data_IF_865591127622
#
_entry.id   IF_865591127622
#
_cell.length_a   1.000
_cell.length_b   1.000
_cell.length_c   1.000
_cell.angle_alpha   90.00
_cell.angle_beta   90.00
_cell.angle_gamma   90.00
#
_symmetry.space_group_name_H-M   'P 1'
#
loop_
_entity.id
_entity.type
_entity.pdbx_description
1 polymer ?
#
# COMPACT_ATOMS: atom_id res chain seq x y z
N UNK A 1 -5.28 -26.10 56.64
CA UNK A 1 -4.85 -25.30 55.54
C UNK A 1 -4.13 -25.37 54.60
N UNK A 2 -2.91 -27.02 55.42
CA UNK A 2 -1.55 -26.07 54.59
C UNK A 2 -1.19 -27.35 53.24
N UNK A 3 -2.19 -27.90 52.46
CA UNK A 3 -1.97 -28.70 51.93
C UNK A 3 -2.00 -27.97 50.25
N UNK A 4 -2.72 -26.86 50.03
CA UNK A 4 -3.53 -26.33 48.77
C UNK A 4 -2.36 -25.40 48.02
N UNK A 5 -1.18 -25.05 48.86
CA UNK A 5 -0.53 -23.80 48.44
C UNK A 5 1.18 -24.41 47.85
N UNK A 6 0.87 -25.60 47.41
CA UNK A 6 2.26 -26.65 46.63
C UNK A 6 1.78 -26.92 45.32
N UNK A 7 0.45 -26.24 44.75
CA UNK A 7 0.19 -26.89 43.46
C UNK A 7 0.20 -25.64 42.25
N UNK A 8 -0.16 -24.40 42.63
CA UNK A 8 -0.33 -23.68 42.03
C UNK A 8 0.87 -22.44 41.78
N UNK A 9 1.67 -22.29 42.04
CA UNK A 9 2.80 -20.84 42.15
C UNK A 9 3.95 -21.62 40.33
N UNK A 10 3.18 -21.21 39.02
CA UNK A 10 4.14 -21.00 37.99
C UNK A 10 4.78 -19.94 38.63
N UNK A 11 6.39 -19.75 38.37
CA UNK A 11 6.97 -18.87 38.55
C UNK A 11 6.59 -16.91 38.19
N UNK A 12 6.34 -16.28 38.50
CA UNK A 12 5.77 -14.86 38.21
C UNK A 12 6.58 -14.66 36.62
N UNK A 13 7.97 -15.22 36.79
CA UNK A 13 8.70 -14.87 36.14
C UNK A 13 8.83 -15.64 34.50
N UNK A 14 7.70 -16.67 34.61
CA UNK A 14 7.51 -17.51 33.38
C UNK A 14 7.01 -16.45 32.26
N UNK A 15 5.65 -15.84 32.74
CA UNK A 15 5.06 -14.99 31.95
C UNK A 15 6.39 -13.86 31.62
N UNK A 16 7.09 -12.74 31.96
CA UNK A 16 7.93 -12.04 31.01
C UNK A 16 8.78 -13.12 30.16
N UNK A 17 8.87 -14.01 30.18
CA UNK A 17 9.83 -15.01 28.94
C UNK A 17 9.33 -15.21 28.14
N UNK A 18 7.65 -15.83 28.43
CA UNK A 18 6.54 -15.72 27.20
C UNK A 18 5.86 -14.57 26.52
N UNK A 19 6.17 -13.55 27.11
CA UNK A 19 6.03 -12.24 26.34
C UNK A 19 7.17 -11.61 25.54
N UNK A 20 8.35 -11.35 26.07
CA UNK A 20 9.89 -11.47 25.05
C UNK A 20 9.83 -12.86 24.12
N UNK A 21 9.91 -14.09 24.45
CA UNK A 21 9.67 -14.66 23.24
C UNK A 21 8.54 -14.38 21.84
N UNK A 22 7.47 -14.08 22.66
CA UNK A 22 6.40 -13.85 21.56
C UNK A 22 6.75 -12.43 21.01
N UNK A 23 7.72 -11.40 21.45
CA UNK A 23 7.61 -10.35 20.71
C UNK A 23 9.03 -10.13 20.22
N UNK A 24 9.72 -11.44 20.36
CA UNK A 24 10.96 -11.78 19.16
C UNK A 24 10.25 -11.88 18.25
N UNK A 25 9.23 -13.40 18.52
CA UNK A 25 8.67 -14.02 16.98
C UNK A 25 8.07 -12.65 16.00
N UNK A 26 7.58 -11.90 16.59
CA UNK A 26 6.36 -10.91 16.20
C UNK A 26 7.10 -9.35 15.37
N UNK A 27 8.37 -9.35 16.08
CA UNK A 27 9.69 -8.55 15.73
C UNK A 27 9.83 -9.24 14.43
N UNK A 28 10.55 -10.36 14.15
CA UNK A 28 10.72 -11.07 13.38
C UNK A 28 10.31 -11.76 12.00
N UNK A 29 8.84 -11.60 12.41
CA UNK A 29 7.50 -11.08 11.47
C UNK A 29 7.77 -9.71 10.42
N UNK A 30 7.90 -8.70 11.08
CA UNK A 30 7.96 -7.20 11.08
C UNK A 30 9.01 -6.80 10.20
N UNK A 31 9.88 -7.52 10.39
CA UNK A 31 11.27 -7.35 9.73
C UNK A 31 11.29 -8.05 8.42
N UNK A 32 10.58 -9.36 7.70
CA UNK A 32 10.37 -10.20 6.97
C UNK A 32 9.08 -9.06 5.95
N UNK A 33 8.34 -8.99 6.35
CA UNK A 33 7.57 -8.08 5.95
C UNK A 33 8.27 -6.88 5.74
N UNK A 34 8.93 -6.17 5.82
CA UNK A 34 9.39 -4.74 5.48
C UNK A 34 10.23 -5.40 4.45
N UNK A 35 11.33 -6.24 4.21
CA UNK A 35 12.07 -6.72 3.40
C UNK A 35 11.20 -6.76 2.08
N UNK A 36 10.48 -7.68 2.28
CA UNK A 36 9.37 -7.77 0.78
C UNK A 36 9.01 -6.47 0.32
N UNK A 37 8.04 -5.51 1.38
CA UNK A 37 8.04 -4.36 0.68
C UNK A 37 8.85 -3.59 -0.55
N UNK A 38 10.08 -3.74 0.52
CA UNK A 38 11.51 -3.01 0.21
C UNK A 38 11.76 -3.67 -1.41
N UNK A 39 11.66 -4.61 -1.32
CA UNK A 39 12.26 -5.57 -2.64
C UNK A 39 11.17 -5.48 -3.68
N UNK A 40 9.89 -5.22 -3.52
CA UNK A 40 8.88 -4.70 -4.15
C UNK A 40 9.10 -3.91 -4.79
N UNK A 41 9.14 -2.78 -4.06
CA UNK A 41 9.42 -1.27 -4.29
C UNK A 41 10.53 -1.03 -5.15
N UNK A 42 11.91 -1.73 -5.09
CA UNK A 42 12.86 -1.59 -5.08
C UNK A 42 12.89 -2.10 -7.27
N UNK A 43 12.10 -3.61 -7.14
CA UNK A 43 11.94 -3.83 -8.38
C UNK A 43 10.84 -2.79 -9.60
N UNK A 44 10.25 -1.85 -8.78
CA UNK A 44 9.12 -1.48 -9.66
C UNK A 44 9.60 0.26 -10.10
N UNK A 45 10.47 0.49 -9.30
CA UNK A 45 11.50 1.70 -9.03
C UNK A 45 12.44 1.54 -10.20
N UNK A 46 12.94 0.34 -10.52
CA UNK A 46 13.57 0.09 -11.59
C UNK A 46 13.33 0.18 -13.00
N UNK A 47 11.98 -0.23 -12.93
CA UNK A 47 11.27 -0.26 -14.56
C UNK A 47 10.77 0.94 -14.43
N UNK A 48 10.25 1.45 -13.38
CA UNK A 48 9.62 2.98 -13.69
C UNK A 48 10.97 4.17 -14.37
N UNK A 49 12.04 3.80 -14.16
CA UNK A 49 13.16 4.55 -14.58
C UNK A 49 13.69 4.35 -15.92
N UNK A 50 13.48 2.86 -16.69
CA UNK A 50 13.32 2.20 -17.86
C UNK A 50 12.18 3.08 -18.35
N UNK A 51 11.10 3.25 -18.37
CA UNK A 51 10.05 3.76 -18.68
C UNK A 51 10.18 5.48 -19.29
N UNK A 52 11.32 6.17 -18.05
CA UNK A 52 11.11 7.20 -18.31
C UNK A 52 12.36 7.54 -19.17
N UNK A 53 13.16 6.49 -19.84
CA UNK A 53 14.22 7.06 -21.07
C UNK A 53 13.20 6.86 -22.50
N UNK A 54 11.99 6.19 -22.42
CA UNK A 54 11.83 5.85 -23.60
C UNK A 54 10.32 7.16 -24.06
N UNK A 55 10.14 7.86 -22.95
CA UNK A 55 8.58 8.13 -23.32
C UNK A 55 8.64 10.01 -22.87
N UNK A 56 10.14 10.67 -23.08
CA UNK A 56 9.98 11.94 -23.26
C UNK A 56 9.21 12.51 -21.76
N UNK A 57 9.99 14.04 -20.82
CA UNK A 57 9.81 14.55 -19.71
C UNK A 57 8.17 14.34 -19.55
N UNK A 58 7.37 13.85 -20.10
CA UNK A 58 5.44 14.20 -19.79
C UNK A 58 5.01 13.78 -18.45
N UNK A 59 5.44 14.31 -17.32
CA UNK A 59 5.14 13.89 -15.77
C UNK A 59 3.55 14.63 -15.76
N UNK A 60 2.46 12.85 -16.18
CA UNK A 60 1.19 13.46 -15.97
C UNK A 60 0.80 13.10 -14.58
N UNK A 61 -0.03 13.48 -13.96
CA UNK A 61 -1.16 13.47 -12.59
C UNK A 61 -1.17 12.16 -12.52
N UNK A 62 -1.53 10.82 -13.07
CA UNK A 62 -0.87 9.31 -13.47
C UNK A 62 0.17 8.86 -12.65
N UNK A 63 1.22 9.51 -13.31
CA UNK A 63 2.70 8.92 -13.15
C UNK A 63 3.12 9.68 -11.87
N UNK A 64 2.41 10.77 -11.72
CA UNK A 64 2.65 11.61 -10.35
C UNK A 64 2.17 10.21 -9.00
N UNK A 65 0.91 10.45 -9.65
CA UNK A 65 0.03 9.43 -8.00
C UNK A 65 1.26 8.31 -7.95
N UNK A 66 1.09 7.36 -9.10
CA UNK A 66 1.66 6.29 -9.09
C UNK A 66 2.94 6.08 -8.13
N UNK A 67 4.02 7.16 -8.44
CA UNK A 67 5.50 7.70 -8.03
C UNK A 67 4.94 7.49 -6.45
N UNK A 68 4.18 8.62 -6.27
CA UNK A 68 3.82 8.50 -4.63
C UNK A 68 3.07 7.24 -3.94
N UNK A 69 2.08 6.42 -4.34
CA UNK A 69 1.99 4.94 -4.38
C UNK A 69 3.26 4.45 -3.83
N UNK A 70 4.17 3.89 -4.66
CA UNK A 70 5.77 4.05 -4.48
C UNK A 70 6.19 3.99 -3.25
N UNK A 71 6.28 4.96 -3.24
CA UNK A 71 6.95 6.42 -1.56
C UNK A 71 6.30 5.95 -0.89
N UNK A 72 5.11 5.49 -0.20
CA UNK A 72 4.16 5.55 0.49
C UNK A 72 4.63 3.96 1.15
N UNK A 73 3.97 2.69 0.13
CA UNK A 73 5.05 1.71 0.37
C UNK A 73 6.39 1.38 0.80
N UNK A 74 7.05 2.13 0.41
CA UNK A 74 8.81 2.49 0.79
C UNK A 74 8.67 2.69 2.41
N UNK A 75 8.16 3.80 2.62
CA UNK A 75 7.81 4.30 3.73
C UNK A 75 7.12 3.27 4.92
N UNK A 76 6.22 2.03 4.51
CA UNK A 76 5.97 1.22 4.97
C UNK A 76 6.83 0.34 5.56
N UNK A 77 7.30 -0.24 4.73
CA UNK A 77 8.86 -0.67 4.89
C UNK A 77 9.78 -0.60 6.09
N UNK A 78 9.87 0.71 5.98
CA UNK A 78 10.91 1.25 6.78
C UNK A 78 10.01 1.86 7.99
N UNK A 79 8.84 1.84 7.97
CA UNK A 79 8.10 1.91 9.41
C UNK A 79 7.96 0.41 10.07
N UNK A 80 8.05 -0.52 9.24
CA UNK A 80 8.00 -2.06 9.91
C UNK A 80 8.91 -2.36 10.22
N UNK A 81 10.55 -1.94 9.81
CA UNK A 81 11.63 -2.55 10.35
C UNK A 81 12.32 -1.47 11.13
N UNK A 82 11.52 -0.35 11.56
CA UNK A 82 11.67 0.40 13.05
C UNK A 82 11.06 -0.41 13.92
N UNK A 83 9.58 -0.53 13.67
CA UNK A 83 8.92 -1.38 14.68
C UNK A 83 9.42 -2.90 15.18
N UNK A 84 10.08 -3.52 14.13
CA UNK A 84 10.82 -4.86 14.43
C UNK A 84 11.97 -4.47 15.44
N UNK A 85 12.55 -3.42 15.26
CA UNK A 85 13.72 -3.20 16.10
C UNK A 85 13.50 -2.83 16.97
N UNK A 86 12.16 -1.83 17.31
CA UNK A 86 11.96 -1.67 18.91
C UNK A 86 11.16 -3.08 19.46
N UNK A 87 10.37 -3.52 19.03
CA UNK A 87 9.92 -4.58 19.15
C UNK A 87 11.06 -5.68 20.02
N UNK A 88 12.35 -6.39 19.38
CA UNK A 88 13.33 -7.13 19.40
C UNK A 88 14.37 -5.91 20.57
N UNK A 89 14.87 -4.62 20.41
CA UNK A 89 16.15 -4.29 21.19
C UNK A 89 15.69 -3.27 22.02
N UNK A 90 14.54 -3.23 22.08
CA UNK A 90 13.85 -1.92 23.39
C UNK A 90 12.50 -3.19 24.38
N UNK A 91 12.26 -3.70 23.82
CA UNK A 91 11.05 -4.41 24.86
C UNK A 91 11.57 -6.35 24.85
N UNK A 92 11.77 -6.95 23.76
CA UNK A 92 11.69 -8.27 24.26
C UNK A 92 13.05 -8.60 24.92
N UNK A 93 14.11 -7.63 24.47
CA UNK A 93 15.79 -7.97 25.01
C UNK A 93 15.75 -7.03 26.46
N UNK A 94 15.13 -6.43 26.62
CA UNK A 94 15.36 -5.92 28.40
C UNK A 94 14.73 -6.39 29.16
N UNK A 95 13.26 -6.88 28.71
CA UNK A 95 12.33 -7.86 29.33
C UNK A 95 13.08 -9.14 30.17
N UNK A 96 13.97 -9.80 29.22
CA UNK A 96 14.42 -10.88 30.05
C UNK A 96 15.69 -10.39 31.13
N UNK A 97 16.07 -9.09 30.74
CA UNK A 97 17.74 -8.42 31.27
C UNK A 97 16.88 -7.85 32.86
N UNK A 98 16.26 -7.18 32.58
CA UNK A 98 15.07 -6.75 33.77
C UNK A 98 14.70 -7.72 35.03
N UNK A 99 13.78 -8.69 34.15
CA UNK A 99 13.20 -10.20 35.00
C UNK A 99 14.18 -10.79 35.77
N UNK A 100 15.48 -10.98 34.91
CA UNK A 100 16.04 -12.39 35.79
C UNK A 100 16.56 -12.13 37.12
N UNK A 101 16.90 -10.95 37.23
CA UNK A 101 17.25 -10.99 38.97
C UNK A 101 16.30 -11.53 40.07
N UNK A 102 14.87 -10.74 39.34
CA UNK A 102 13.68 -11.67 40.16
C UNK A 102 13.57 -13.43 40.34
N UNK A 103 13.66 -13.76 39.01
CA UNK A 103 14.23 -15.24 39.08
C UNK A 103 14.52 -15.82 40.09
N UNK A 104 15.36 -15.22 40.20
CA UNK A 104 16.71 -16.01 41.20
C UNK A 104 16.08 -15.66 42.76
N UNK A 105 15.38 -14.24 42.79
CA UNK A 105 15.44 -13.72 43.95
C UNK A 105 13.75 -14.87 44.45
N UNK A 106 13.04 -14.78 43.72
CA UNK A 106 11.79 -15.80 43.97
C UNK A 106 12.22 -17.20 44.09
N UNK A 107 13.40 -18.19 43.35
CA UNK A 107 13.80 -19.29 43.65
C UNK A 107 14.48 -19.24 44.94
N UNK A 108 15.00 -18.15 45.90
CA UNK A 108 15.68 -18.27 47.06
C UNK A 108 14.31 -17.67 48.07
N UNK A 109 13.41 -17.31 47.99
CA UNK A 109 11.86 -17.22 48.73
C UNK A 109 11.74 -18.88 48.80
N UNK A 110 11.49 -19.36 47.81
CA UNK A 110 11.06 -20.91 48.18
C UNK A 110 12.00 -21.90 48.57
N UNK A 111 13.23 -21.74 48.50
CA UNK A 111 14.49 -22.41 49.01
C UNK A 111 14.66 -21.99 50.32
N UNK A 112 14.42 -20.40 51.02
CA UNK A 112 13.92 -20.66 52.38
C UNK A 112 13.30 -21.37 53.03
N UNK A 113 12.05 -21.27 52.09
CA UNK A 113 10.84 -21.74 52.79
C UNK A 113 11.19 -22.98 52.94
N UNK A 114 11.58 -23.90 51.95
CA UNK A 114 12.20 -25.43 52.16
C UNK A 114 12.84 -25.58 53.61
N UNK A 115 13.65 -24.44 53.90
CA UNK A 115 14.86 -25.00 54.73
C UNK A 115 13.79 -24.81 56.42
N UNK A 116 12.87 -23.61 56.13
CA UNK A 116 12.40 -23.75 57.52
C UNK A 116 11.10 -25.27 57.88
N UNK A 117 10.61 -25.26 56.83
CA UNK A 117 9.61 -26.51 56.52
C UNK A 117 10.27 -27.93 57.07
N UNK A 118 11.76 -28.30 56.81
CA UNK A 118 12.81 -28.58 57.54
C UNK A 118 13.07 -28.72 58.73
N UNK A 119 13.21 -27.57 59.50
CA UNK A 119 13.25 -27.20 60.50
C UNK A 119 12.14 -27.46 61.59
N UNK A 120 10.88 -27.31 61.06
CA UNK A 120 9.46 -27.92 61.32
C UNK A 120 9.79 -29.46 62.11
N UNK A 121 9.46 -30.09 60.60
CA UNK A 121 9.55 -31.14 60.60
C UNK A 121 10.95 -31.89 61.96
N UNK A 122 11.77 -31.43 61.88
CA UNK A 122 12.67 -31.81 62.51
C UNK A 122 12.55 -31.70 63.97
N UNK A 123 11.98 -30.35 64.80
CA UNK A 123 10.74 -29.97 65.38
C UNK A 123 10.17 -31.24 66.10
N UNK A 124 9.36 -31.58 64.73
CA UNK A 124 8.19 -32.19 65.15
C UNK A 124 8.43 -33.89 65.82
N UNK A 125 9.72 -34.21 65.21
CA UNK A 125 10.05 -35.45 64.62
C UNK A 125 10.68 -35.76 66.24
N UNK A 126 11.58 -34.52 67.23
CA UNK A 126 12.04 -35.04 68.24
C UNK A 126 10.83 -34.87 69.71
N UNK A 127 9.94 -34.24 69.06
CA UNK A 127 8.60 -34.51 70.03
C UNK A 127 7.86 -35.32 70.01
N UNK A 128 7.95 -36.04 68.95
CA UNK A 128 7.55 -37.49 68.76
C UNK A 128 8.30 -38.24 69.57
N UNK A 129 9.67 -38.38 69.52
CA UNK A 129 10.60 -39.32 70.08
C UNK A 129 10.53 -38.98 71.99
N UNK A 130 10.65 -37.90 71.84
CA UNK A 130 10.40 -37.46 73.49
C UNK A 130 9.21 -37.63 74.37
N UNK A 131 7.40 -37.61 73.27
CA UNK A 131 6.68 -38.63 73.75
C UNK A 131 6.51 -40.20 74.06
N UNK A 132 7.24 -40.61 73.22
CA UNK A 132 7.30 -41.85 72.68
C UNK A 132 8.18 -42.58 74.59
N UNK A 133 9.22 -41.81 74.42
CA UNK A 133 10.93 -41.68 75.51
C UNK A 133 9.55 -41.71 76.85
N UNK A 134 8.81 -41.10 77.30
CA UNK A 134 7.72 -40.42 78.29
C UNK A 134 6.98 -41.62 78.54
N UNK A 135 6.20 -41.90 77.48
CA UNK A 135 5.37 -43.01 77.36
C UNK A 135 5.92 -44.27 78.06
N UNK A 136 7.35 -44.87 77.55
CA UNK A 136 7.73 -45.93 77.59
C UNK A 136 8.07 -45.64 79.14
N UNK A 137 8.73 -45.10 79.55
CA UNK A 137 8.88 -44.28 80.83
C UNK A 137 8.02 -44.81 81.97
N UNK A 138 6.94 -44.22 81.75
CA UNK A 138 5.63 -44.23 82.42
C UNK A 138 5.39 -45.85 83.03
N UNK A 139 5.39 -46.65 81.47
CA UNK A 139 4.69 -48.27 81.55
C UNK A 139 5.77 -49.01 82.24
N UNK A 140 7.08 -48.48 82.18
CA UNK A 140 8.19 -49.47 82.86
C UNK A 140 8.47 -49.18 84.27
N UNK A 141 7.76 -47.75 85.27
CA UNK A 141 7.48 -47.64 86.61
C UNK A 141 6.25 -48.42 86.77
N UNK A 142 5.09 -48.11 85.89
CA UNK A 142 3.76 -49.16 86.43
C UNK A 142 3.73 -51.13 86.48
N UNK A 143 5.00 -51.04 85.75
CA UNK A 143 5.48 -52.98 85.83
C UNK A 143 6.20 -52.69 87.13
N UNK A 144 7.01 -52.47 87.39
CA UNK A 144 7.94 -52.25 88.23
C UNK A 144 8.48 -51.18 89.58
N UNK A 145 7.52 -50.91 90.18
CA UNK A 145 7.02 -49.55 90.87
C UNK A 145 8.74 -49.67 91.80
N UNK A 146 9.47 -48.64 91.43
CA UNK A 146 11.06 -48.67 92.57
C UNK A 146 11.78 -46.76 92.36
N UNK A 147 12.37 -46.82 93.27
CA UNK A 147 13.00 -45.18 93.08
C UNK A 147 13.53 -44.58 91.86
N UNK A 148 13.87 -45.60 91.51
CA UNK A 148 15.05 -45.57 90.22
C UNK A 148 14.02 -45.33 88.98
N UNK A 149 12.93 -46.59 88.87
CA UNK A 149 11.90 -46.12 88.08
C UNK A 149 10.95 -44.91 87.85
N UNK A 150 10.73 -44.07 89.33
CA UNK A 150 9.87 -42.84 89.23
C UNK A 150 11.16 -41.78 88.89
N UNK A 151 12.12 -41.85 89.15
CA UNK A 151 13.21 -41.12 89.18
C UNK A 151 13.58 -40.83 87.28
N UNK A 152 13.43 -41.65 86.50
CA UNK A 152 13.30 -42.24 85.38
C UNK A 152 11.99 -41.69 84.50
N UNK A 153 11.20 -41.52 85.07
CA UNK A 153 10.02 -41.16 84.48
C UNK A 153 9.79 -39.69 84.87
N UNK A 154 10.03 -39.30 85.84
CA UNK A 154 9.90 -37.79 85.70
C UNK A 154 11.09 -36.85 85.09
N UNK A 155 12.01 -37.37 84.59
CA UNK A 155 13.04 -37.05 83.80
C UNK A 155 12.32 -36.91 82.59
N UNK A 156 12.06 -38.13 81.88
CA UNK A 156 11.42 -38.18 80.65
C UNK A 156 9.90 -37.24 80.61
N UNK A 157 9.28 -37.04 81.56
CA UNK A 157 8.19 -36.05 81.47
C UNK A 157 8.76 -34.41 81.44
N UNK A 158 9.95 -34.36 82.13
CA UNK A 158 10.51 -33.06 82.23
C UNK A 158 11.09 -32.96 80.92
N UNK A 159 11.41 -33.76 79.84
CA UNK A 159 12.00 -33.91 78.71
C UNK A 159 10.86 -33.55 77.92
N UNK A 160 10.06 -34.32 77.74
CA UNK A 160 9.00 -34.04 77.14
C UNK A 160 8.17 -33.22 77.20
N UNK A 161 8.29 -32.53 78.56
CA UNK A 161 7.71 -30.74 78.51
C UNK A 161 8.55 -30.01 77.96
N UNK A 162 9.52 -30.11 78.09
CA UNK A 162 10.66 -29.18 77.44
C UNK A 162 10.50 -29.30 76.25
N UNK A 163 10.78 -30.13 75.72
CA UNK A 163 10.53 -30.45 74.31
C UNK A 163 9.09 -29.97 73.56
N UNK A 164 7.89 -30.13 74.02
CA UNK A 164 6.82 -29.54 73.75
C UNK A 164 6.93 -27.97 73.50
N UNK A 165 7.26 -27.50 74.50
CA UNK A 165 7.49 -25.59 74.18
C UNK A 165 8.07 -25.33 73.32
N UNK A 166 9.41 -26.09 73.61
CA UNK A 166 10.34 -25.72 72.28
C UNK A 166 9.65 -26.27 71.20
N UNK A 167 9.09 -27.19 70.55
CA UNK A 167 8.51 -27.69 69.25
C UNK A 167 7.06 -26.12 69.00
N UNK A 168 6.33 -25.81 70.04
CA UNK A 168 5.43 -24.87 69.87
C UNK A 168 5.63 -23.52 69.96
N UNK A 169 6.88 -23.02 70.17
CA UNK A 169 7.55 -21.73 70.03
C UNK A 169 8.46 -21.63 68.38
N UNK A 170 8.92 -23.41 68.20
CA UNK A 170 9.36 -23.58 66.76
C UNK A 170 7.73 -22.94 65.83
N UNK A 171 7.09 -24.01 65.97
CA UNK A 171 5.67 -23.50 65.48
C UNK A 171 4.78 -22.19 64.90
N UNK A 172 4.94 -21.87 66.09
CA UNK A 172 4.49 -19.68 66.67
C UNK A 172 5.14 -19.24 65.94
N UNK A 173 6.67 -18.53 65.66
CA UNK A 173 7.25 -17.70 65.25
C UNK A 173 7.20 -18.49 63.52
N UNK A 174 7.32 -19.68 63.24
CA UNK A 174 7.40 -20.07 62.06
C UNK A 174 5.97 -19.62 61.50
N UNK A 175 4.52 -19.83 61.77
CA UNK A 175 3.32 -19.35 61.38
C UNK A 175 3.05 -17.82 61.54
N UNK A 176 3.70 -17.05 62.72
CA UNK A 176 3.11 -15.51 62.97
C UNK A 176 4.22 -14.92 62.23
N UNK A 177 5.48 -15.42 61.97
CA UNK A 177 6.81 -13.89 61.54
C UNK A 177 7.43 -14.66 60.26
N UNK A 178 7.77 -15.52 59.82
CA UNK A 178 8.82 -16.27 58.89
C UNK A 178 8.14 -16.29 57.50
N UNK A 179 6.48 -16.82 57.88
CA UNK A 179 5.94 -17.35 56.82
C UNK A 179 5.27 -16.09 56.24
N UNK A 180 4.65 -15.04 56.93
CA UNK A 180 4.21 -13.56 56.60
C UNK A 180 5.25 -12.53 55.90
N UNK A 181 6.50 -13.04 56.70
CA UNK A 181 7.49 -12.26 55.76
C UNK A 181 8.08 -12.67 54.79
N UNK A 182 8.00 -14.37 54.25
CA UNK A 182 8.24 -14.76 52.72
C UNK A 182 7.16 -14.79 51.71
N UNK A 183 5.77 -14.29 52.24
CA UNK A 183 4.74 -13.79 52.10
C UNK A 183 5.00 -12.19 50.97
N UNK A 184 5.42 -11.27 52.09
CA UNK A 184 5.80 -10.02 51.64
C UNK A 184 6.69 -10.01 50.53
N UNK A 185 8.00 -10.78 50.90
CA UNK A 185 9.01 -10.47 49.79
C UNK A 185 8.63 -11.08 48.58
N UNK A 186 7.58 -12.35 48.38
CA UNK A 186 7.22 -13.03 47.20
C UNK A 186 5.87 -11.81 46.25
N UNK A 187 5.12 -10.71 47.39
CA UNK A 187 4.48 -9.92 46.81
C UNK A 187 5.34 -8.86 46.00
N UNK A 188 6.52 -8.26 46.52
CA UNK A 188 7.43 -7.36 46.22
C UNK A 188 7.89 -7.77 45.08
N UNK A 189 8.14 -9.52 44.95
CA UNK A 189 8.63 -9.48 43.79
C UNK A 189 7.26 -9.12 42.56
N UNK A 190 6.59 -9.91 42.73
CA UNK A 190 5.27 -10.29 41.80
C UNK A 190 4.86 -8.86 41.30
N UNK A 191 4.92 -7.52 42.31
CA UNK A 191 4.49 -6.53 41.63
C UNK A 191 5.58 -5.64 41.14
N UNK A 192 6.42 -5.64 41.09
CA UNK A 192 7.71 -5.64 40.09
C UNK A 192 7.67 -5.63 38.81
N UNK A 193 8.03 -7.57 38.73
CA UNK A 193 7.27 -8.62 37.39
C UNK A 193 6.13 -7.91 36.95
N UNK A 194 5.10 -7.11 37.51
CA UNK A 194 3.85 -6.90 37.30
C UNK A 194 4.08 -5.69 36.03
N UNK A 195 4.43 -4.72 36.83
CA UNK A 195 5.16 -2.99 36.78
C UNK A 195 5.68 -3.42 35.08
N UNK A 196 7.13 -4.50 35.54
CA UNK A 196 8.08 -4.57 34.32
C UNK A 196 7.50 -5.02 32.92
N UNK A 197 6.63 -5.97 33.20
CA UNK A 197 5.99 -6.40 32.14
C UNK A 197 5.08 -6.02 31.34
N UNK A 198 3.96 -4.95 31.98
CA UNK A 198 2.94 -4.23 31.88
C UNK A 198 3.74 -3.04 30.78
N UNK A 199 4.74 -2.51 31.06
CA UNK A 199 5.08 -1.27 30.63
C UNK A 199 6.18 -1.54 29.59
N UNK A 200 6.75 -3.37 29.35
CA UNK A 200 7.15 -3.47 28.13
C UNK A 200 5.84 -3.45 26.82
N UNK A 201 4.77 -4.15 27.57
CA UNK A 201 3.56 -4.52 26.43
C UNK A 201 2.90 -3.45 26.20
N UNK A 202 3.12 -2.18 26.92
CA UNK A 202 2.36 -0.85 26.87
C UNK A 202 3.26 -0.01 25.38
N UNK A 203 4.36 -0.45 25.81
CA UNK A 203 5.92 0.76 24.91
C UNK A 203 5.53 -0.42 23.70
N UNK A 204 5.63 -1.57 23.59
CA UNK A 204 5.10 -2.27 22.07
C UNK A 204 3.63 -1.75 21.68
N UNK A 205 2.82 -1.79 22.07
CA UNK A 205 1.67 -1.32 21.67
C UNK A 205 1.35 0.04 21.47
N UNK A 206 2.27 1.40 21.57
CA UNK A 206 2.47 2.82 21.72
C UNK A 206 3.20 2.91 20.28
N UNK A 207 4.29 2.27 20.32
CA UNK A 207 4.98 2.27 18.44
C UNK A 207 4.08 1.43 17.70
N UNK A 208 3.63 0.38 17.87
CA UNK A 208 2.62 0.21 16.76
C UNK A 208 1.69 0.96 16.47
N UNK A 209 1.24 1.16 17.20
CA UNK A 209 -0.23 2.08 17.06
C UNK A 209 -0.04 3.61 16.63
N UNK A 210 1.29 4.36 17.13
CA UNK A 210 1.83 5.49 16.59
C UNK A 210 1.97 5.08 14.99
N UNK A 211 2.53 4.40 14.30
CA UNK A 211 2.83 3.89 13.23
C UNK A 211 1.72 3.57 12.45
N UNK A 212 1.11 2.92 12.81
CA UNK A 212 -0.34 3.15 12.27
C UNK A 212 -1.06 4.07 12.07
N UNK A 213 -1.08 5.27 12.97
CA UNK A 213 -1.30 6.46 12.67
C UNK A 213 -1.10 7.43 11.81
N UNK A 214 0.38 7.38 11.31
CA UNK A 214 1.10 7.92 10.45
C UNK A 214 1.06 7.33 9.18
N UNK A 215 0.70 6.21 8.93
CA UNK A 215 0.43 5.11 7.81
C UNK A 215 -1.03 5.76 7.57
N UNK A 216 -2.11 6.08 7.71
CA UNK A 216 -3.06 6.41 7.82
C UNK A 216 -3.49 7.81 7.65
N UNK A 217 -2.26 8.48 7.99
CA UNK A 217 -1.91 10.33 7.32
C UNK A 217 -1.46 9.83 6.04
N UNK A 218 -0.84 9.64 5.68
CA UNK A 218 -0.02 9.23 4.26
C UNK A 218 -1.25 8.90 3.60
N UNK A 219 -1.55 7.66 3.44
CA UNK A 219 -2.31 7.00 2.57
C UNK A 219 -3.43 8.19 2.29
N UNK A 220 -4.52 8.67 3.59
CA UNK A 220 -5.31 10.11 3.48
C UNK A 220 -4.69 11.46 2.32
N UNK A 221 -3.33 11.61 2.44
CA UNK A 221 -2.62 12.42 1.40
C UNK A 221 -2.57 11.73 -0.16
N UNK A 222 -2.26 10.48 -0.34
CA UNK A 222 -1.95 10.19 -1.25
C UNK A 222 -3.72 10.08 -2.30
N UNK A 223 -4.98 9.28 -1.24
CA UNK A 223 -6.42 9.37 -2.17
C UNK A 223 -6.23 10.58 -2.46
N UNK A 224 -6.08 11.89 -1.49
CA UNK A 224 -6.44 13.04 -1.82
C UNK A 224 -6.07 13.33 -3.19
N UNK A 225 -4.58 13.07 -3.41
CA UNK A 225 -3.82 13.05 -4.36
C UNK A 225 -4.67 12.64 -5.91
N UNK A 226 -4.93 10.96 -5.57
CA UNK A 226 -5.81 10.53 -6.30
C UNK A 226 -7.11 11.30 -7.24
N UNK A 227 -7.78 11.85 -6.14
CA UNK A 227 -8.60 12.55 -6.57
C UNK A 227 -8.83 13.91 -7.14
N UNK A 228 -7.62 14.45 -6.83
CA UNK A 228 -7.18 15.47 -8.10
C UNK A 228 -6.77 15.61 -9.21
N UNK A 229 -6.49 14.55 -9.62
CA UNK A 229 -6.13 13.93 -10.53
C UNK A 229 -6.99 14.07 -11.88
N UNK A 230 -6.12 14.72 -13.45
CA UNK A 230 -7.37 15.59 -14.06
C UNK A 230 -6.64 15.19 -15.34
N UNK A 231 -7.42 14.25 -16.33
CA UNK A 231 -7.15 13.90 -17.28
C UNK A 231 -6.93 15.12 -18.88
N UNK A 232 -7.81 16.15 -18.32
CA UNK A 232 -8.07 17.41 -19.35
C UNK A 232 -6.85 18.42 -19.36
N UNK A 233 -5.97 18.14 -17.63
CA UNK A 233 -4.70 18.66 -17.31
C UNK A 233 -3.53 18.24 -17.81
N UNK A 234 -3.68 16.50 -17.93
CA UNK A 234 -2.89 16.04 -18.56
C UNK A 234 -2.62 16.01 -19.77
N UNK A 235 -3.64 15.75 -20.46
CA UNK A 235 -3.73 16.04 -22.22
C UNK A 235 -2.92 17.73 -22.80
N UNK A 236 -3.30 18.88 -21.74
CA UNK A 236 -2.76 19.50 -22.00
C UNK A 236 -1.32 19.81 -22.19
N UNK A 237 -0.56 19.46 -20.78
CA UNK A 237 0.37 18.99 -20.56
C UNK A 237 1.31 18.31 -21.84
N UNK A 238 0.53 17.12 -22.31
CA UNK A 238 1.21 15.95 -22.89
C UNK A 238 0.78 17.59 -24.51
N UNK A 239 0.16 17.68 -25.24
CA UNK A 239 0.28 18.30 -26.04
C UNK A 239 1.14 19.25 -26.45
N UNK A 240 1.49 20.33 -25.37
CA UNK A 240 2.59 21.06 -24.84
C UNK A 240 3.85 20.57 -25.21
N UNK A 241 3.82 19.48 -25.35
CA UNK A 241 4.89 18.75 -24.88
C UNK A 241 5.69 17.94 -25.86
N UNK A 242 4.57 17.96 -26.81
CA UNK A 242 4.44 17.41 -28.35
C UNK A 242 5.15 18.72 -29.50
N UNK A 243 4.28 19.88 -28.51
CA UNK A 243 4.16 20.70 -29.79
C UNK A 243 5.87 21.11 -30.17
N UNK A 244 6.54 21.28 -31.39
CA UNK A 244 7.44 22.05 -31.96
C UNK A 244 7.96 23.29 -30.84
N UNK A 245 8.78 23.72 -29.98
CA UNK A 245 8.94 24.95 -29.29
C UNK A 245 8.91 25.91 -30.55
N UNK A 246 7.88 26.84 -30.42
CA UNK A 246 7.74 27.97 -31.62
C UNK A 246 6.59 27.60 -32.56
N UNK A 247 5.76 26.63 -33.05
CA UNK A 247 5.00 26.19 -33.66
C UNK A 247 3.61 26.65 -33.06
N UNK A 248 3.25 28.27 -34.01
CA UNK A 248 2.26 28.45 -34.16
C UNK A 248 1.48 27.87 -34.85
N UNK A 249 0.04 27.32 -34.90
CA UNK A 249 -1.08 26.55 -35.46
C UNK A 249 -0.86 26.64 -37.06
N UNK A 250 -0.07 25.68 -37.75
CA UNK A 250 0.33 25.66 -38.36
C UNK A 250 -0.86 26.05 -40.43
N UNK A 251 -0.09 27.60 -40.85
CA UNK A 251 -0.93 28.41 -41.37
C UNK A 251 -1.63 27.46 -42.62
N UNK A 252 -2.52 27.71 -42.93
CA UNK A 252 -3.70 26.78 -43.89
C UNK A 252 -2.72 27.43 -45.02
N UNK A 253 -2.08 26.26 -45.83
CA UNK A 253 -0.96 26.59 -46.75
C UNK A 253 -2.10 26.37 -48.18
N UNK A 254 -2.88 27.40 -48.77
CA UNK A 254 -3.35 27.47 -50.27
C UNK A 254 -2.39 27.90 -51.10
N UNK A 255 -2.91 26.93 -51.96
CA UNK A 255 -2.92 26.72 -53.47
C UNK A 255 -2.73 28.03 -54.35
N UNK A 256 -2.30 28.47 -55.39
CA UNK A 256 -2.37 29.94 -55.97
C UNK A 256 -2.37 29.47 -57.34
N UNK A 257 -3.45 29.98 -58.48
CA UNK A 257 -3.07 29.39 -59.72
C UNK A 257 -1.63 30.41 -60.14
N UNK A 258 -1.07 29.58 -61.01
CA UNK A 258 0.15 29.57 -61.30
C UNK A 258 -0.60 29.76 -63.53
N UNK A 259 -0.18 30.99 -63.51
CA UNK A 259 -0.11 30.75 -65.69
C UNK A 259 0.96 30.25 -65.81
N UNK A 260 0.85 29.35 -67.29
CA UNK A 260 1.62 28.61 -68.10
C UNK A 260 3.25 29.87 -68.23
N UNK A 261 4.63 29.42 -68.13
CA UNK A 261 5.36 30.43 -68.07
C UNK A 261 5.51 30.19 -69.76
N UNK A 262 5.81 31.33 -70.42
CA UNK A 262 6.22 32.00 -71.53
C UNK A 262 7.48 31.94 -71.52
N UNK A 263 8.42 31.11 -72.25
CA UNK A 263 9.63 31.15 -72.52
C UNK A 263 9.91 32.62 -72.59
N UNK A 264 11.49 32.64 -72.25
CA UNK A 264 12.24 34.73 -72.42
C UNK A 264 12.55 34.17 -74.50
N UNK A 265 12.12 35.11 -74.80
CA UNK A 265 12.28 35.16 -76.41
C UNK A 265 14.21 34.91 -76.95
N UNK A 266 14.53 34.15 -77.81
CA UNK A 266 15.83 34.39 -77.39
C UNK A 266 16.16 35.99 -78.34
N UNK A 267 16.98 36.21 -77.93
CA UNK A 267 17.78 37.43 -77.94
C UNK A 267 17.97 37.86 -79.52
N UNK A 268 18.50 36.76 -80.35
CA UNK A 268 19.69 37.15 -81.56
C UNK A 268 18.27 36.61 -83.01
N UNK A 269 16.95 37.15 -83.31
CA UNK A 269 16.49 37.12 -84.09
C UNK A 269 15.99 38.59 -84.75
N UNK A 270 16.49 39.33 -85.43
CA UNK A 270 15.98 40.80 -85.46
C UNK A 270 14.81 40.36 -86.57
N UNK A 271 13.93 40.99 -86.26
CA UNK A 271 12.58 41.17 -87.51
C UNK A 271 11.11 40.34 -87.68
N UNK A 272 10.80 39.67 -86.08
CA UNK A 272 9.51 39.11 -85.94
C UNK A 272 8.67 40.05 -85.57
N UNK A 273 8.25 41.36 -85.77
CA UNK A 273 6.90 41.94 -85.64
C UNK A 273 6.18 42.06 -86.53
N UNK A 274 6.21 40.32 -86.88
CA UNK A 274 4.42 40.08 -86.96
C UNK A 274 4.02 39.55 -85.94
N UNK A 275 2.99 40.54 -85.45
CA UNK A 275 1.91 40.15 -84.69
C UNK A 275 1.80 39.50 -83.83
N UNK A 276 1.89 39.61 -82.52
CA UNK A 276 1.40 38.67 -81.38
C UNK A 276 -0.38 38.58 -81.49
N UNK A 277 -0.39 38.37 -82.76
CA UNK A 277 -1.85 37.68 -82.85
C UNK A 277 -1.97 36.19 -82.72
N UNK A 278 -0.96 35.41 -82.31
CA UNK A 278 -1.07 33.57 -82.56
C UNK A 278 -0.21 33.10 -80.95
N UNK A 279 -0.48 34.13 -79.82
CA UNK A 279 -0.41 33.31 -78.60
C UNK A 279 -1.42 33.62 -77.83
N UNK A 280 -1.84 32.37 -77.40
CA UNK A 280 -3.08 31.76 -76.70
C UNK A 280 -3.65 33.23 -75.85
N UNK A 281 -4.71 33.37 -75.67
CA UNK A 281 -5.10 34.60 -74.35
C UNK A 281 -4.54 33.95 -73.26
N UNK A 282 -4.48 35.06 -71.92
CA UNK A 282 -3.51 34.68 -71.05
C UNK A 282 -4.92 34.69 -69.65
N UNK A 283 -4.91 33.08 -69.55
CA UNK A 283 -6.01 32.66 -68.87
C UNK A 283 -5.91 33.20 -67.06
N UNK A 284 -6.84 33.14 -66.32
CA UNK A 284 -6.92 34.46 -64.91
C UNK A 284 -7.63 32.59 -64.19
N UNK A 285 -7.81 32.53 -62.99
CA UNK A 285 -8.51 31.95 -61.85
C UNK A 285 -9.84 31.70 -62.06
N UNK A 286 -10.03 31.54 -63.29
CA UNK A 286 -11.38 32.12 -63.73
C UNK A 286 -11.97 31.02 -65.08
N UNK A 287 -13.54 30.58 -64.45
CA UNK A 287 -13.74 29.18 -65.43
C UNK A 287 -14.11 29.97 -66.92
N UNK A 288 -13.82 29.40 -68.39
CA UNK A 288 -13.61 29.81 -69.59
C UNK A 288 -15.16 28.95 -69.66
N UNK A 289 -16.07 30.10 -70.77
CA UNK A 289 -17.47 29.56 -70.92
C UNK A 289 -17.78 30.33 -72.48
N UNK A 290 -16.97 29.91 -73.41
CA UNK A 290 -17.35 29.85 -74.81
C UNK A 290 -17.91 29.09 -75.34
N UNK A 291 -18.21 29.18 -76.41
CA UNK A 291 -19.38 28.00 -77.27
C UNK A 291 -18.69 26.74 -77.33
N UNK A 292 -17.06 26.92 -77.45
CA UNK A 292 -16.81 25.70 -77.28
C UNK A 292 -16.61 24.87 -76.72
N UNK A 293 -16.31 25.62 -75.50
CA UNK A 293 -16.28 24.89 -73.76
C UNK A 293 -17.34 24.67 -73.07
N UNK A 294 -18.32 25.42 -73.05
CA UNK A 294 -20.23 25.65 -72.98
C UNK A 294 -20.79 24.34 -72.60
N UNK A 295 -20.78 23.40 -73.60
CA UNK A 295 -21.05 21.98 -73.53
C UNK A 295 -20.58 21.27 -72.77
N UNK A 296 -19.16 21.39 -72.17
CA UNK A 296 -18.59 20.87 -71.48
C UNK A 296 -18.16 20.81 -70.08
N UNK A 297 -18.48 22.27 -70.06
CA UNK A 297 -18.48 22.66 -68.49
C UNK A 297 -19.66 22.87 -67.85
N UNK A 298 -20.83 22.62 -68.87
CA UNK A 298 -22.34 22.45 -68.27
C UNK A 298 -22.53 20.85 -67.84
N UNK A 299 -22.21 19.54 -68.83
CA UNK A 299 -21.71 18.39 -68.28
C UNK A 299 -21.25 18.12 -67.04
N UNK A 300 -20.48 19.02 -66.78
CA UNK A 300 -19.34 18.89 -65.71
C UNK A 300 -20.27 19.45 -64.51
N UNK A 301 -20.80 20.40 -64.40
CA UNK A 301 -21.63 20.76 -63.36
C UNK A 301 -22.76 19.94 -63.00
N UNK A 302 -23.38 19.06 -64.15
CA UNK A 302 -24.07 18.47 -63.90
C UNK A 302 -23.99 17.37 -63.35
N UNK A 303 -22.58 16.33 -63.87
CA UNK A 303 -21.75 15.32 -62.82
C UNK A 303 -21.28 16.01 -61.67
N UNK A 304 -21.11 17.02 -61.54
CA UNK A 304 -20.59 17.46 -59.52
C UNK A 304 -21.64 17.13 -58.86
N UNK A 305 -22.50 17.85 -59.44
CA UNK A 305 -23.88 18.08 -58.87
C UNK A 305 -24.47 16.16 -58.12
N UNK A 306 -24.56 15.86 -58.91
CA UNK A 306 -25.04 14.52 -58.86
C UNK A 306 -24.13 13.87 -57.62
N UNK A 307 -22.74 13.77 -57.96
CA UNK A 307 -21.40 13.66 -56.93
C UNK A 307 -21.64 13.99 -55.73
N UNK A 308 -22.03 15.41 -56.11
CA UNK A 308 -22.00 16.01 -54.28
C UNK A 308 -23.60 15.88 -53.63
N UNK A 309 -24.67 15.46 -54.10
CA UNK A 309 -25.75 14.52 -53.85
C UNK A 309 -25.42 13.70 -52.97
N UNK A 310 -24.58 12.42 -54.00
CA UNK A 310 -24.46 11.32 -53.56
C UNK A 310 -23.56 11.27 -52.34
N UNK A 311 -22.33 12.09 -51.88
CA UNK A 311 -21.25 11.83 -51.53
C UNK A 311 -22.25 12.61 -50.23
N UNK A 312 -23.20 13.63 -49.94
CA UNK A 312 -24.24 14.06 -48.95
C UNK A 312 -25.04 12.70 -48.44
N UNK A 313 -25.35 11.50 -49.49
CA UNK A 313 -25.73 10.66 -48.71
C UNK A 313 -25.07 10.17 -48.31
N UNK A 314 -23.92 9.46 -48.74
CA UNK A 314 -22.84 8.81 -48.18
C UNK A 314 -22.81 9.72 -46.55
N UNK A 315 -22.30 10.22 -46.76
CA UNK A 315 -22.03 11.34 -45.22
C UNK A 315 -22.72 10.94 -44.10
N UNK A 316 -24.22 11.12 -44.37
CA UNK A 316 -25.33 10.65 -43.96
C UNK A 316 -25.38 9.20 -43.79
N UNK A 317 -25.41 8.63 -44.22
CA UNK A 317 -25.42 6.96 -44.07
C UNK A 317 -24.46 6.46 -43.05
N UNK A 318 -22.93 7.03 -43.23
CA UNK A 318 -22.10 6.65 -42.26
C UNK A 318 -21.84 7.58 -40.89
N UNK A 319 -22.29 9.02 -40.65
CA UNK A 319 -22.60 9.08 -39.20
C UNK A 319 -23.56 8.86 -38.67
N UNK A 320 -24.92 7.96 -39.30
CA UNK A 320 -25.92 7.31 -38.68
C UNK A 320 -25.28 5.55 -37.74
N UNK A 321 -24.37 5.64 -38.97
CA UNK A 321 -23.70 3.48 -38.63
C UNK A 321 -22.72 4.27 -37.45
N UNK A 322 -21.92 5.43 -37.51
CA UNK A 322 -21.07 5.78 -36.50
C UNK A 322 -21.41 5.94 -35.33
N UNK A 323 -23.24 6.60 -35.14
CA UNK A 323 -23.69 7.39 -34.05
C UNK A 323 -24.50 5.88 -33.13
N UNK A 324 -24.69 4.49 -34.00
CA UNK A 324 -24.92 2.97 -33.99
C UNK A 324 -23.75 2.77 -33.61
N UNK A 325 -22.95 2.92 -33.87
CA UNK A 325 -21.43 1.91 -33.37
C UNK A 325 -21.18 2.46 -32.21
N UNK A 326 -21.14 3.98 -31.86
CA UNK A 326 -21.14 4.47 -30.56
C UNK A 326 -21.98 4.36 -29.36
N UNK A 327 -23.48 3.87 -29.86
CA UNK A 327 -24.14 3.33 -28.66
C UNK A 327 -23.99 1.69 -28.26
N UNK A 328 -23.78 1.27 -29.56
CA UNK A 328 -23.25 -0.01 -28.60
C UNK A 328 -21.95 -0.26 -27.90
N UNK A 329 -20.94 0.64 -28.42
CA UNK A 329 -19.74 0.95 -27.76
C UNK A 329 -20.12 0.87 -26.04
N UNK A 330 -20.89 2.47 -26.09
CA UNK A 330 -21.53 3.09 -24.67
C UNK A 330 -21.81 1.81 -24.27
N UNK A 331 -23.12 0.29 -24.68
CA UNK A 331 -23.74 -0.24 -23.38
C UNK A 331 -22.37 -1.39 -23.43
N UNK A 332 -21.49 -1.47 -24.39
CA UNK A 332 -20.55 -2.57 -24.04
C UNK A 332 -19.69 -2.13 -22.62
N UNK A 333 -19.11 -0.96 -23.21
CA UNK A 333 -18.96 -0.52 -21.66
C UNK A 333 -19.34 -0.30 -20.27
N UNK A 334 -20.91 -0.10 -20.75
CA UNK A 334 -21.75 -0.21 -18.87
C UNK A 334 -21.84 -1.52 -18.88
N UNK A 335 -21.51 -2.95 -19.67
CA UNK A 335 -21.90 -4.00 -19.32
C UNK A 335 -20.71 -4.28 -19.11
N UNK A 336 -19.20 -3.33 -19.11
CA UNK A 336 -18.42 -4.36 -18.14
C UNK A 336 -17.48 -5.43 -19.75
N UNK A 337 -18.06 -5.30 -20.79
CA UNK A 337 -17.56 -6.12 -21.47
C UNK A 337 -16.30 -5.09 -22.88
N UNK A 338 -15.37 -5.23 -22.34
CA UNK A 338 -14.51 -4.62 -22.89
C UNK A 338 -13.52 -5.03 -24.30
N UNK A 339 -13.03 -6.21 -24.05
CA UNK A 339 -13.10 -6.78 -25.64
C UNK A 339 -13.50 -6.47 -26.54
N UNK A 340 -15.32 -6.45 -26.37
CA UNK A 340 -16.23 -6.24 -27.44
C UNK A 340 -16.09 -4.80 -27.79
N UNK A 341 -15.74 -3.82 -26.14
CA UNK A 341 -15.81 -2.41 -26.94
C UNK A 341 -14.73 -2.18 -27.44
N UNK A 342 -13.77 -2.95 -27.50
CA UNK A 342 -12.06 -2.46 -27.94
C UNK A 342 -12.55 -2.88 -29.46
N UNK A 343 -12.95 -3.71 -29.77
CA UNK A 343 -13.39 -4.48 -31.19
C UNK A 343 -13.84 -3.29 -31.98
N UNK A 344 -14.99 -2.74 -31.33
CA UNK A 344 -15.88 -1.69 -31.80
C UNK A 344 -15.10 -0.60 -31.80
N UNK A 345 -14.72 -0.55 -31.26
CA UNK A 345 -12.98 0.85 -31.50
C UNK A 345 -12.96 1.15 -32.55
N UNK A 346 -11.89 0.03 -33.03
CA UNK A 346 -12.07 0.04 -34.54
C UNK A 346 -12.32 0.15 -35.11
N UNK A 347 -13.88 -0.16 -35.41
CA UNK A 347 -14.51 -0.39 -36.46
C UNK A 347 -15.11 1.27 -36.53
N UNK A 348 -15.19 2.01 -35.33
CA UNK A 348 -15.45 3.69 -35.43
C UNK A 348 -14.42 4.29 -35.60
N UNK A 349 -13.15 3.87 -35.66
CA UNK A 349 -12.16 4.73 -35.95
C UNK A 349 -12.27 4.32 -37.59
N UNK A 350 -12.26 3.36 -38.16
CA UNK A 350 -11.96 2.92 -39.39
C UNK A 350 -13.64 3.94 -39.94
N UNK A 351 -14.83 3.80 -39.43
CA UNK A 351 -15.74 4.64 -39.73
C UNK A 351 -15.27 6.26 -39.71
N UNK A 352 -15.07 6.29 -38.54
CA UNK A 352 -14.44 8.02 -38.23
C UNK A 352 -13.61 8.63 -39.61
N UNK A 353 -12.62 7.70 -40.17
CA UNK A 353 -12.05 8.31 -41.09
C UNK A 353 -12.80 8.43 -42.84
N UNK A 354 -13.54 7.13 -43.05
CA UNK A 354 -14.16 7.05 -43.65
C UNK A 354 -15.17 8.32 -44.18
N UNK A 355 -15.62 8.39 -42.88
CA UNK A 355 -16.51 10.02 -43.03
C UNK A 355 -15.89 11.46 -42.90
N UNK A 356 -15.01 11.18 -42.82
CA UNK A 356 -13.31 12.29 -43.07
C UNK A 356 -13.61 12.58 -44.32
N UNK A 357 -12.65 11.50 -45.18
CA UNK A 357 -12.76 11.05 -46.53
C UNK A 357 -13.85 11.90 -47.26
N UNK A 358 -14.95 11.65 -47.08
CA UNK A 358 -16.22 11.65 -47.87
C UNK A 358 -16.27 13.30 -47.83
N UNK A 359 -16.38 13.80 -46.28
CA UNK A 359 -16.31 15.20 -45.90
C UNK A 359 -15.57 16.16 -46.57
N UNK A 360 -14.64 15.51 -46.96
CA UNK A 360 -13.38 15.84 -47.61
C UNK A 360 -13.53 16.55 -49.19
N UNK A 361 -13.74 15.15 -49.89
CA UNK A 361 -14.31 15.23 -51.42
C UNK A 361 -15.89 16.01 -51.34
N UNK A 362 -16.79 15.81 -50.60
CA UNK A 362 -18.08 16.16 -50.76
C UNK A 362 -17.25 18.46 -50.64
N UNK A 363 -16.31 18.59 -49.41
CA UNK A 363 -15.98 20.35 -49.27
C UNK A 363 -15.11 20.42 -50.89
N UNK A 364 -14.91 19.32 -51.47
CA UNK A 364 -13.98 19.87 -53.17
C UNK A 364 -14.78 19.67 -53.77
N UNK A 365 -15.54 18.92 -54.20
CA UNK A 365 -16.94 19.11 -55.15
C UNK A 365 -17.71 20.52 -55.00
N UNK A 366 -18.15 20.99 -53.93
CA UNK A 366 -18.88 21.97 -53.04
C UNK A 366 -17.48 23.44 -53.87
N UNK A 367 -16.84 23.07 -53.72
CA UNK A 367 -15.69 24.39 -53.85
C UNK A 367 -15.86 24.29 -55.61
N UNK A 368 -15.62 22.99 -56.16
CA UNK A 368 -15.93 23.11 -57.80
C UNK A 368 -16.93 23.62 -58.67
N UNK A 369 -18.19 23.16 -57.40
CA UNK A 369 -19.47 23.77 -58.29
C UNK A 369 -19.60 25.50 -57.66
N UNK A 370 -19.12 25.76 -56.66
CA UNK A 370 -19.08 27.23 -56.75
C UNK A 370 -18.09 27.95 -57.55
N UNK A 371 -17.32 27.48 -58.44
CA UNK A 371 -16.09 28.10 -59.50
C UNK A 371 -17.03 28.08 -60.69
N UNK A 372 -17.93 27.42 -60.73
CA UNK A 372 -19.04 26.97 -61.48
C UNK A 372 -19.90 28.42 -61.92
N UNK A 373 -20.45 28.64 -60.57
CA UNK A 373 -21.69 29.48 -60.47
C UNK A 373 -20.55 30.92 -61.04
N UNK A 374 -19.55 31.15 -60.79
CA UNK A 374 -19.02 32.56 -61.13
C UNK A 374 -18.32 32.73 -62.61
N UNK A 375 -18.30 31.67 -62.90
CA UNK A 375 -18.20 31.48 -64.38
C UNK A 375 -19.28 32.13 -65.55
N UNK A 376 -20.83 31.69 -64.61
CA UNK A 376 -22.11 32.25 -65.70
C UNK A 376 -22.20 33.20 -65.15
N UNK A 377 -21.87 33.87 -64.41
CA UNK A 377 -22.44 35.68 -63.56
C UNK A 377 -22.12 36.70 -64.43
N UNK A 378 -20.79 36.47 -64.88
CA UNK A 378 -20.18 37.45 -65.77
C UNK A 378 -20.92 37.42 -67.41
N UNK A 379 -22.07 37.41 -67.74
CA UNK A 379 -22.53 38.18 -68.91
C UNK A 379 -23.75 39.11 -68.22
N UNK A 380 -23.53 40.75 -69.16
CA UNK A 380 -24.80 41.39 -69.62
C UNK A 380 -24.25 41.81 -70.63
N UNK A 381 -25.28 41.59 -71.73
CA UNK A 381 -25.48 42.29 -72.82
C UNK A 381 -24.23 42.31 -74.24
#
# INVERSE_FOLDING_TARGET
>A
MGRSVRRAAVPPCCSACRVSDFTTELSQLYERHAEELQMLVAGYRKRNAELRKDRGACQTSLFQTWDILLQEVEKDSQAHSDISTVLGRQVARPLLEKTFHRKIQSRKVFGTREAYEQLVAKAEEKLVKARQDYKNAYMSYMASPNTAALATYFDAHNAYVIQLHATNGVLEHFGSEMLPTLMQELEDIYADLCATVTDAALQGAEVIASRAQEQQRRYDGLATVCRTASAQTDIVQVVKALAPQGAHPHPIVRRHFSAPHVPPPDADTPGSDMGNTMLPPALKNELVTDRLASIQVRAQFEGLRKEGQDLELQCKQLQDALDTLHRMQQRSLESALFNKANELQDEISAKKYDLRVAQMQLAAVRAQGLAGMRGHATRPG
#
